data_IF_969747883446
#
_entry.id   IF_969747883446
#
_cell.length_a   1.000
_cell.length_b   1.000
_cell.length_c   1.000
_cell.angle_alpha   90.00
_cell.angle_beta   90.00
_cell.angle_gamma   90.00
#
_symmetry.space_group_name_H-M   'P 1'
#
loop_
_entity.id
_entity.type
_entity.pdbx_description
1 polymer ?
#
# COMPACT_ATOMS: atom_id res chain seq x y z
N UNK A 1 -26.15 -6.50 -21.90
CA UNK A 1 -25.63 -5.45 -21.32
C UNK A 1 -23.95 -6.29 -20.58
N UNK A 2 -22.85 -5.79 -20.84
CA UNK A 2 -21.65 -6.91 -20.68
C UNK A 2 -21.77 -6.57 -18.91
N UNK A 3 -21.41 -7.53 -18.19
CA UNK A 3 -21.72 -7.43 -16.90
C UNK A 3 -20.19 -6.81 -16.60
N UNK A 4 -20.33 -5.70 -16.12
CA UNK A 4 -18.77 -4.98 -15.45
C UNK A 4 -18.17 -6.21 -14.11
N UNK A 5 -17.28 -6.93 -15.06
CA UNK A 5 -16.60 -7.76 -14.26
C UNK A 5 -16.04 -6.64 -13.34
N UNK A 6 -15.83 -7.64 -11.38
CA UNK A 6 -15.37 -6.95 -10.60
C UNK A 6 -13.89 -6.67 -10.81
N UNK A 7 -13.18 -5.98 -10.44
CA UNK A 7 -11.38 -5.68 -10.72
C UNK A 7 -10.78 -4.70 -9.99
N UNK A 8 -9.62 -5.52 -8.99
CA UNK A 8 -8.99 -4.35 -7.65
C UNK A 8 -7.50 -4.04 -8.64
N UNK A 9 -7.44 -2.74 -8.74
CA UNK A 9 -6.35 -2.39 -8.71
C UNK A 9 -5.58 -2.16 -7.16
N UNK A 10 -3.78 -2.41 -7.36
CA UNK A 10 -3.03 -2.16 -6.71
C UNK A 10 -1.93 -1.49 -6.85
N UNK A 11 -1.57 -0.57 -5.97
CA UNK A 11 -0.77 0.54 -6.31
C UNK A 11 0.40 0.48 -4.90
N UNK A 12 1.77 -0.32 -5.60
CA UNK A 12 3.38 0.46 -5.07
C UNK A 12 3.64 1.68 -5.86
N UNK A 13 4.32 2.26 -5.14
CA UNK A 13 4.75 3.50 -5.25
C UNK A 13 6.34 3.75 -4.32
N UNK A 14 6.60 4.61 -4.88
CA UNK A 14 8.01 5.29 -4.49
C UNK A 14 7.37 6.78 -2.83
N UNK A 15 7.89 7.21 -2.73
CA UNK A 15 7.98 7.96 -1.75
C UNK A 15 8.10 9.76 -2.74
N UNK A 16 7.14 10.34 -2.72
CA UNK A 16 7.16 11.63 -3.43
C UNK A 16 7.08 11.41 -4.96
N UNK A 17 6.56 9.95 -5.51
CA UNK A 17 6.59 9.99 -7.30
C UNK A 17 4.49 10.60 -7.25
N UNK A 18 3.87 11.17 -6.49
CA UNK A 18 2.63 11.21 -7.09
C UNK A 18 2.02 10.16 -6.75
N UNK A 19 2.15 8.61 -6.44
CA UNK A 19 1.27 7.65 -6.48
C UNK A 19 0.19 7.87 -6.01
N UNK A 20 -0.09 8.35 -4.79
CA UNK A 20 -0.93 8.76 -3.85
C UNK A 20 -1.86 9.56 -4.09
N UNK A 21 -1.65 10.89 -5.04
CA UNK A 21 -2.57 11.98 -5.40
C UNK A 21 -3.57 11.10 -6.98
N UNK A 22 -2.58 10.28 -7.41
CA UNK A 22 -2.74 9.57 -9.12
C UNK A 22 -4.13 8.39 -8.72
N UNK A 23 -3.43 7.80 -7.78
CA UNK A 23 -4.64 6.59 -7.43
C UNK A 23 -5.76 7.39 -7.08
N UNK A 24 -6.10 8.62 -6.21
CA UNK A 24 -6.99 9.26 -5.68
C UNK A 24 -8.06 10.02 -6.95
N UNK A 25 -7.44 10.61 -7.74
CA UNK A 25 -7.93 10.71 -9.05
C UNK A 25 -8.26 9.91 -10.17
N UNK A 26 -7.26 8.70 -9.88
CA UNK A 26 -7.91 7.72 -10.76
C UNK A 26 -9.36 7.06 -10.03
N UNK A 27 -9.29 7.31 -8.73
CA UNK A 27 -10.62 6.70 -7.93
C UNK A 27 -12.17 7.48 -8.51
N UNK A 28 -11.78 8.70 -8.26
CA UNK A 28 -12.88 9.66 -8.58
C UNK A 28 -12.89 9.54 -10.32
N UNK A 29 -12.04 9.47 -10.96
CA UNK A 29 -12.35 9.23 -12.52
C UNK A 29 -13.00 8.04 -12.88
N UNK A 30 -12.84 6.83 -12.22
CA UNK A 30 -14.07 5.47 -12.12
C UNK A 30 -14.62 5.34 -11.27
N UNK A 31 -15.27 5.94 -10.35
CA UNK A 31 -16.35 5.67 -9.33
C UNK A 31 -15.93 4.92 -8.32
N UNK A 32 -14.47 4.93 -8.14
CA UNK A 32 -13.82 3.20 -7.40
C UNK A 32 -13.41 3.41 -5.93
N UNK A 33 -13.53 3.31 -4.82
CA UNK A 33 -13.14 3.32 -3.56
C UNK A 33 -11.82 3.31 -3.60
N UNK A 34 -10.87 4.28 -2.77
CA UNK A 34 -9.19 4.41 -2.84
C UNK A 34 -8.99 3.73 -1.46
N UNK A 35 -8.56 2.50 -1.21
CA UNK A 35 -8.28 2.58 0.29
C UNK A 35 -6.47 1.80 0.28
N UNK A 36 -6.46 3.42 1.27
CA UNK A 36 -4.45 3.60 2.33
C UNK A 36 -4.31 3.20 3.39
N UNK A 37 -4.86 4.40 3.86
CA UNK A 37 -4.90 3.94 5.90
C UNK A 37 -6.02 3.50 6.18
N UNK A 38 -7.08 3.77 5.59
CA UNK A 38 -7.86 3.39 6.31
C UNK A 38 -7.86 1.56 6.21
N UNK A 39 -7.13 0.67 5.81
CA UNK A 39 -7.05 -0.75 5.98
C UNK A 39 -6.94 -0.89 7.46
N UNK A 40 -5.98 -0.12 8.00
CA UNK A 40 -5.43 -0.34 9.48
C UNK A 40 -6.82 -0.21 10.06
N UNK A 41 -7.64 0.85 9.99
CA UNK A 41 -8.57 0.93 11.08
C UNK A 41 -9.42 -0.07 10.75
N UNK A 42 -9.57 -0.44 9.68
CA UNK A 42 -10.83 -1.54 9.58
C UNK A 42 -10.12 -3.38 9.99
N UNK A 43 -8.99 -3.05 9.68
CA UNK A 43 -8.03 -4.08 10.28
C UNK A 43 -8.53 -4.40 11.89
N UNK A 44 -8.42 -3.37 12.54
CA UNK A 44 -8.50 -2.91 13.93
C UNK A 44 -10.06 -3.28 14.48
N UNK A 45 -10.75 -2.60 13.53
CA UNK A 45 -12.37 -2.83 14.03
C UNK A 45 -12.56 -4.60 13.88
N UNK A 46 -12.16 -5.04 12.54
CA UNK A 46 -12.40 -6.69 12.55
C UNK A 46 -11.81 -7.03 13.85
N UNK A 47 -10.80 -6.92 13.75
CA UNK A 47 -9.76 -7.94 15.11
C UNK A 47 -9.92 -7.75 16.45
N UNK A 48 -10.01 -6.33 16.75
CA UNK A 48 -11.01 -5.94 17.79
C UNK A 48 -9.02 -5.63 18.32
N UNK A 49 -8.13 -5.65 17.68
CA UNK A 49 -6.86 -5.05 18.32
C UNK A 49 -6.70 -3.64 17.94
N UNK A 50 -5.74 -2.47 18.57
CA UNK A 50 -5.87 -1.37 18.70
C UNK A 50 -5.23 -0.68 17.37
N UNK A 51 -5.56 0.16 16.91
CA UNK A 51 -5.00 0.43 15.69
C UNK A 51 -3.80 0.78 15.34
N UNK A 52 -3.31 1.38 16.76
CA UNK A 52 -2.17 1.69 16.89
C UNK A 52 -1.41 0.69 16.92
N UNK A 53 -1.37 -0.32 16.96
CA UNK A 53 -0.57 -1.73 17.03
C UNK A 53 -0.45 -2.01 15.25
N UNK A 54 -1.22 -1.93 14.80
CA UNK A 54 -1.10 -1.70 12.98
C UNK A 54 -0.07 -0.52 12.76
N UNK A 55 -0.30 0.19 13.08
CA UNK A 55 0.45 1.49 12.54
C UNK A 55 1.95 1.68 12.98
N UNK A 56 2.02 0.30 13.89
CA UNK A 56 3.90 0.23 14.16
C UNK A 56 4.59 -1.15 14.02
N UNK A 57 3.59 -1.63 13.31
CA UNK A 57 3.68 -2.89 12.50
C UNK A 57 4.02 -2.17 10.76
N UNK A 58 3.70 -1.61 10.25
CA UNK A 58 3.61 -0.90 9.51
C UNK A 58 4.76 -0.04 9.12
N UNK A 59 5.35 0.41 9.96
CA UNK A 59 6.19 1.67 9.58
C UNK A 59 7.39 0.82 10.20
N UNK A 60 7.58 -0.35 10.77
CA UNK A 60 8.76 -0.94 11.78
C UNK A 60 9.00 -2.61 11.30
N UNK A 61 8.35 -2.81 10.23
CA UNK A 61 8.60 -4.43 9.61
C UNK A 61 9.83 -4.99 9.42
N UNK A 62 10.78 -4.55 10.02
CA UNK A 62 12.08 -4.50 9.96
C UNK A 62 13.03 -4.80 10.83
N UNK A 63 12.22 -4.11 12.28
CA UNK A 63 13.01 -3.66 13.61
C UNK A 63 12.92 -4.43 14.43
N UNK A 64 13.89 -5.52 14.96
CA UNK A 64 13.72 -6.35 15.96
C UNK A 64 13.71 -5.57 17.39
N UNK A 65 14.30 -4.49 17.53
CA UNK A 65 14.10 -3.95 18.54
C UNK A 65 12.96 -3.23 18.81
N UNK A 66 11.70 -3.06 17.59
CA UNK A 66 10.37 -2.46 18.18
C UNK A 66 9.63 -3.62 18.87
N UNK A 67 9.75 -4.78 17.72
CA UNK A 67 9.34 -6.07 18.83
C UNK A 67 9.55 -6.15 19.93
N UNK A 68 11.28 -6.10 20.69
CA UNK A 68 11.09 -6.07 21.55
C UNK A 68 10.77 -5.09 22.70
N UNK A 69 10.31 -3.36 22.50
CA UNK A 69 9.85 -2.46 23.01
C UNK A 69 7.53 -2.69 23.42
N UNK A 70 7.61 -3.48 21.99
CA UNK A 70 5.71 -4.01 22.02
C UNK A 70 6.31 -4.66 23.07
N UNK A 71 6.21 -6.31 23.08
CA UNK A 71 6.55 -7.20 24.24
C UNK A 71 7.25 -6.62 25.68
N UNK A 72 7.58 -5.50 25.98
CA UNK A 72 7.94 -4.35 26.91
C UNK A 72 6.76 -3.98 27.47
N UNK A 73 5.85 -3.75 26.76
CA UNK A 73 5.08 -2.80 27.01
C UNK A 73 3.33 -3.08 27.63
N UNK A 74 3.47 -4.60 27.13
CA UNK A 74 2.36 -5.45 27.69
C UNK A 74 2.53 -6.08 29.03
N UNK A 75 1.48 -5.40 30.33
CA UNK A 75 1.60 -5.92 31.33
C UNK A 75 1.21 -6.81 31.61
N UNK A 76 2.75 -7.39 32.58
CA UNK A 76 2.97 -8.60 33.06
C UNK A 76 1.49 -9.34 33.80
N UNK A 77 0.66 -8.52 34.30
CA UNK A 77 -0.74 -9.01 35.21
C UNK A 77 -1.91 -8.85 34.45
N UNK A 78 -2.16 -9.85 33.74
CA UNK A 78 -3.77 -9.89 33.48
C UNK A 78 -3.97 -10.81 31.97
N UNK A 79 -4.23 -11.87 32.24
CA UNK A 79 -4.81 -12.68 31.28
C UNK A 79 -3.64 -14.03 30.28
N UNK A 80 -4.49 -14.95 30.17
CA UNK A 80 -3.28 -15.89 29.56
C UNK A 80 -2.82 -15.41 28.18
N UNK A 81 -1.97 -15.90 28.07
CA UNK A 81 -0.96 -16.44 26.72
C UNK A 81 -1.45 -16.03 25.59
N UNK A 82 -2.55 -16.35 25.14
CA UNK A 82 -3.49 -15.68 23.55
C UNK A 82 -2.91 -13.94 23.37
N UNK A 83 -2.79 -13.10 24.67
CA UNK A 83 -2.70 -11.70 23.91
C UNK A 83 -1.18 -11.13 23.16
N UNK A 84 -0.01 -12.02 23.41
CA UNK A 84 1.16 -11.68 22.96
C UNK A 84 1.27 -12.03 21.36
N UNK A 85 0.82 -13.78 21.08
CA UNK A 85 0.70 -14.06 20.11
C UNK A 85 -0.08 -13.01 18.64
N UNK A 86 -1.31 -12.78 19.25
CA UNK A 86 -2.74 -11.92 18.64
C UNK A 86 -1.59 -10.50 18.21
N UNK A 87 -0.96 -9.65 18.51
CA UNK A 87 0.12 -8.72 18.40
C UNK A 87 1.06 -8.85 17.91
N UNK A 88 1.59 -10.21 17.40
CA UNK A 88 2.55 -10.57 16.77
C UNK A 88 2.85 -9.82 15.30
N UNK A 89 3.75 -9.36 14.71
CA UNK A 89 3.87 -9.20 13.12
C UNK A 89 3.43 -9.57 11.85
N UNK A 90 3.28 -10.93 12.10
CA UNK A 90 2.69 -11.89 11.25
C UNK A 90 0.89 -11.79 11.15
N UNK A 91 0.63 -12.01 12.18
CA UNK A 91 -1.00 -11.95 13.00
C UNK A 91 -1.34 -10.63 12.46
N UNK A 92 -0.97 -9.53 12.40
CA UNK A 92 -1.38 -8.13 12.16
C UNK A 92 -1.32 -8.42 10.38
N UNK A 93 -0.14 -8.83 10.18
CA UNK A 93 -0.48 -8.89 8.47
C UNK A 93 -1.23 -9.95 8.31
N UNK A 94 -1.54 -11.05 8.79
CA UNK A 94 -2.71 -12.16 8.07
C UNK A 94 -4.18 -11.41 8.54
N UNK A 95 -4.42 -10.82 9.75
CA UNK A 95 -5.70 -9.86 9.78
C UNK A 95 -5.73 -9.01 8.48
N UNK A 96 -4.72 -7.96 8.55
CA UNK A 96 -5.06 -6.92 7.07
C UNK A 96 -5.41 -7.50 5.66
N UNK A 97 -4.69 -8.47 5.55
CA UNK A 97 -4.56 -9.54 4.14
C UNK A 97 -6.00 -10.40 3.97
N UNK A 98 -7.03 -10.59 5.22
CA UNK A 98 -7.84 -10.99 5.26
C UNK A 98 -9.22 -9.94 4.93
N UNK A 99 -9.13 -8.67 5.53
CA UNK A 99 -9.75 -7.19 5.25
C UNK A 99 -9.43 -7.08 3.85
N UNK A 100 -7.90 -6.95 3.41
CA UNK A 100 -7.77 -6.36 1.86
C UNK A 100 -8.45 -7.44 0.77
N UNK A 101 -8.37 -9.06 0.88
CA UNK A 101 -8.93 -9.81 0.52
C UNK A 101 -10.50 -9.70 0.28
N UNK A 102 -11.67 -9.46 2.07
CA UNK A 102 -13.04 -9.24 1.95
C UNK A 102 -13.08 -8.22 0.97
N UNK A 103 -12.35 -6.84 0.75
CA UNK A 103 -13.06 -5.73 -0.15
C UNK A 103 -12.86 -5.89 -1.97
N UNK A 104 -11.76 -7.03 -2.24
CA UNK A 104 -11.83 -7.61 -3.33
C UNK A 104 -12.74 -7.96 -3.49
N UNK A 105 -13.33 -8.89 -2.54
CA UNK A 105 -14.24 -10.14 -3.17
C UNK A 105 -15.64 -9.17 -3.00
N UNK A 106 -15.78 -8.01 -2.28
CA UNK A 106 -16.95 -7.37 -2.14
C UNK A 106 -17.46 -5.80 -3.73
N UNK A 107 -16.32 -5.30 -3.66
CA UNK A 107 -16.35 -4.05 -4.84
C UNK A 107 -15.19 -4.38 -5.86
N UNK A 108 -14.94 -3.39 -7.06
CA UNK A 108 -14.16 -3.17 -7.84
C UNK A 108 -13.53 -1.67 -6.71
N UNK A 109 -12.23 -1.90 -6.64
CA UNK A 109 -11.41 -0.96 -5.71
C UNK A 109 -9.94 -0.49 -5.90
N UNK A 110 -9.55 0.34 -5.38
CA UNK A 110 -8.15 0.83 -5.36
C UNK A 110 -7.53 0.49 -4.39
N UNK A 111 -6.27 -0.32 -3.78
CA UNK A 111 -5.46 -0.64 -2.96
C UNK A 111 -4.27 -0.39 -2.85
N UNK A 112 -3.87 0.70 -1.62
CA UNK A 112 -2.45 1.20 -2.30
C UNK A 112 -1.49 0.75 -1.00
N UNK A 113 -0.41 -0.07 -1.10
CA UNK A 113 0.47 -0.42 -0.57
C UNK A 113 -0.08 -1.91 0.29
N UNK A 114 0.56 -2.06 1.12
CA UNK A 114 -0.40 -3.36 2.19
C UNK A 114 -0.03 -4.13 1.60
N UNK A 115 1.22 -4.30 0.66
CA UNK A 115 1.64 -6.26 -0.14
C UNK A 115 0.20 -6.83 -0.93
N UNK A 116 -1.09 -5.65 -1.44
CA UNK A 116 -2.50 -6.06 -1.60
C UNK A 116 -1.67 -6.58 -2.85
N UNK A 117 -0.42 -6.55 -4.03
CA UNK A 117 -0.24 -7.25 -5.17
C UNK A 117 -0.10 -8.78 -5.27
N UNK A 118 0.54 -8.68 -3.38
CA UNK A 118 0.72 -10.26 -2.99
C UNK A 118 0.02 -10.98 -2.39
N UNK A 119 -0.80 -10.14 -1.82
CA UNK A 119 -2.44 -10.58 -1.30
C UNK A 119 -3.40 -11.57 -2.04
N UNK A 120 -3.43 -10.93 -3.17
CA UNK A 120 -4.43 -10.81 -4.50
C UNK A 120 -3.77 -11.45 -5.07
N UNK A 121 -2.78 -12.09 -5.04
CA UNK A 121 -1.91 -12.72 -5.92
C UNK A 121 -2.87 -14.09 -6.40
N UNK A 122 -3.79 -14.34 -8.20
CA UNK A 122 -3.96 -14.93 -8.36
C UNK A 122 -5.80 -14.74 -9.06
N UNK A 123 -5.90 -13.39 -7.85
CA UNK A 123 -6.89 -12.96 -8.14
C UNK A 123 -7.43 -12.67 -9.46
N UNK A 124 -8.53 -13.07 -10.18
CA UNK A 124 -8.95 -12.74 -11.14
C UNK A 124 -8.95 -11.40 -11.83
N UNK A 125 -8.90 -10.37 -12.74
CA UNK A 125 -8.81 -9.05 -13.19
C UNK A 125 -8.20 -7.91 -12.12
N UNK A 126 -7.30 -8.64 -11.43
CA UNK A 126 -5.90 -7.71 -10.69
C UNK A 126 -5.36 -7.12 -11.32
N UNK A 127 -4.99 -5.73 -11.12
CA UNK A 127 -3.83 -4.99 -11.84
C UNK A 127 -2.98 -4.87 -10.70
N UNK A 128 -1.46 -4.69 -10.59
CA UNK A 128 -0.68 -4.34 -10.30
C UNK A 128 0.05 -3.22 -10.52
N UNK A 129 -0.25 -2.07 -9.69
CA UNK A 129 0.44 -0.76 -10.29
C UNK A 129 1.59 -0.62 -9.65
N UNK A 130 3.07 -0.07 -10.16
CA UNK A 130 3.71 0.32 -9.64
C UNK A 130 4.54 2.01 -10.04
N UNK A 131 4.78 3.08 -9.17
CA UNK A 131 4.59 4.17 -9.53
C UNK A 131 6.02 4.97 -8.99
N UNK A 132 6.70 5.76 -9.86
CA UNK A 132 8.04 6.01 -9.61
C UNK A 132 8.39 6.91 -9.91
N UNK A 133 9.46 7.42 -9.77
CA UNK A 133 10.06 9.30 -10.60
C UNK A 133 11.27 9.06 -9.60
N UNK A 134 11.86 9.98 -10.86
CA UNK A 134 13.31 10.88 -10.68
C UNK A 134 13.63 11.12 -9.09
N UNK A 135 15.03 11.36 -8.82
CA UNK A 135 14.82 11.50 -7.16
C UNK A 135 14.75 13.04 -7.06
N UNK A 136 15.03 14.04 -8.47
CA UNK A 136 14.68 15.43 -8.54
C UNK A 136 13.49 16.04 -8.04
N UNK A 137 12.73 15.12 -8.95
CA UNK A 137 11.48 15.22 -8.84
C UNK A 137 10.42 14.80 -8.05
N UNK A 138 10.74 14.11 -7.13
CA UNK A 138 10.14 13.39 -5.98
C UNK A 138 10.84 14.58 -4.93
N UNK A 139 12.14 14.99 -5.05
CA UNK A 139 12.17 16.07 -3.99
C UNK A 139 11.53 17.11 -3.98
N UNK A 140 11.08 17.75 -5.24
CA UNK A 140 10.41 18.68 -5.40
C UNK A 140 8.81 18.93 -5.19
N UNK A 141 8.16 17.82 -5.40
CA UNK A 141 6.94 17.21 -5.02
C UNK A 141 7.29 17.18 -3.04
N UNK A 142 7.59 16.58 -2.84
CA UNK A 142 8.01 16.69 -0.87
C UNK A 142 8.01 17.69 -0.28
N UNK A 143 8.50 18.56 -1.19
CA UNK A 143 9.09 20.27 -0.77
C UNK A 143 7.80 21.09 -1.13
N UNK A 144 7.01 20.75 -2.24
CA UNK A 144 5.85 21.62 -2.47
C UNK A 144 4.84 21.40 -1.07
N UNK A 145 5.09 19.86 -0.58
CA UNK A 145 4.11 19.82 0.62
C UNK A 145 4.37 19.58 2.02
N UNK A 146 5.64 20.42 2.35
CA UNK A 146 5.87 20.66 3.52
C UNK A 146 6.15 20.27 4.92
N UNK A 147 6.13 18.94 4.45
CA UNK A 147 5.93 18.33 5.37
C UNK A 147 7.64 18.10 6.15
N UNK A 148 8.78 17.88 5.20
CA UNK A 148 10.03 18.18 6.29
C UNK A 148 10.39 19.35 6.21
N UNK A 149 11.75 19.45 6.73
CA UNK A 149 12.43 20.83 6.50
C UNK A 149 13.29 20.60 5.08
N UNK A 150 14.23 21.57 4.62
CA UNK A 150 14.45 21.26 3.20
C UNK A 150 15.85 20.46 3.25
N UNK A 151 16.59 20.58 4.23
CA UNK A 151 17.82 19.60 4.60
C UNK A 151 17.42 18.03 4.86
N UNK A 152 16.51 17.90 4.97
CA UNK A 152 15.75 16.38 5.84
C UNK A 152 14.97 15.48 4.33
N UNK A 153 14.46 16.71 3.21
CA UNK A 153 13.60 15.98 2.36
C UNK A 153 14.17 14.59 1.82
N UNK A 154 15.43 14.91 1.53
CA UNK A 154 16.09 13.40 0.60
C UNK A 154 16.05 12.86 1.67
N UNK A 155 16.87 12.71 2.56
CA UNK A 155 17.02 11.77 3.82
C UNK A 155 15.41 10.97 4.24
N UNK A 156 14.15 11.65 4.26
CA UNK A 156 13.10 11.23 4.66
C UNK A 156 12.61 10.56 3.54
N UNK A 157 12.49 10.67 2.24
CA UNK A 157 12.57 9.88 0.83
C UNK A 157 13.10 8.69 1.14
N UNK A 158 14.75 8.56 0.82
CA UNK A 158 15.24 7.29 1.22
C UNK A 158 14.81 6.28 2.40
N UNK A 159 14.41 7.04 3.43
CA UNK A 159 13.70 6.25 4.53
C UNK A 159 13.12 5.70 4.43
N UNK A 160 11.76 6.54 4.00
CA UNK A 160 10.72 6.00 3.82
C UNK A 160 10.30 4.89 2.53
N UNK A 161 11.23 5.01 1.67
CA UNK A 161 11.39 4.30 0.57
C UNK A 161 11.98 2.53 1.07
N UNK A 162 12.91 3.06 1.64
CA UNK A 162 13.93 1.60 2.26
C UNK A 162 12.67 0.80 3.60
N UNK A 163 11.82 1.61 4.35
CA UNK A 163 10.93 0.83 5.10
C UNK A 163 9.85 0.07 4.19
N UNK A 164 9.39 0.89 3.36
CA UNK A 164 8.21 -0.04 2.18
C UNK A 164 9.25 -1.32 1.61
N UNK A 165 10.45 -1.43 1.39
CA UNK A 165 11.31 -2.42 0.69
C UNK A 165 11.15 -3.38 1.35
N UNK A 166 11.61 -2.96 3.13
CA UNK A 166 12.21 -3.79 4.05
C UNK A 166 10.27 -4.42 4.46
N UNK A 167 9.78 -3.62 4.60
CA UNK A 167 8.45 -4.33 4.90
C UNK A 167 7.64 -5.43 3.67
N UNK A 168 7.82 -5.21 2.08
CA UNK A 168 7.42 -5.80 0.95
C UNK A 168 8.22 -7.09 1.12
N UNK A 169 9.72 -6.98 1.50
CA UNK A 169 10.69 -8.16 1.19
C UNK A 169 10.06 -9.44 2.66
N UNK A 170 9.75 -8.54 3.54
CA UNK A 170 9.59 -9.22 4.98
C UNK A 170 8.91 -10.47 4.76
N UNK A 171 7.19 -9.37 4.46
CA UNK A 171 6.05 -10.39 4.10
C UNK A 171 5.75 -11.23 2.53
N UNK A 172 6.81 -10.78 1.41
CA UNK A 172 6.35 -11.43 0.39
C UNK A 172 7.60 -12.31 -0.16
N UNK A 173 8.89 -12.18 0.84
CA UNK A 173 10.03 -12.83 0.27
C UNK A 173 10.61 -12.61 -1.17
N UNK A 174 9.90 -11.72 -1.93
CA UNK A 174 9.92 -10.43 -3.50
C UNK A 174 10.90 -9.60 -3.16
N UNK A 175 11.87 -8.72 -3.85
CA UNK A 175 12.31 -7.24 -4.22
C UNK A 175 11.09 -6.50 -4.54
N UNK A 176 10.96 -5.73 -3.60
CA UNK A 176 9.63 -4.58 -4.18
C UNK A 176 9.61 -3.91 -5.82
N UNK A 177 10.72 -3.08 -5.96
CA UNK A 177 11.08 -2.95 -7.28
C UNK A 177 10.95 -3.40 -8.27
N UNK A 178 10.65 -5.14 -8.19
CA UNK A 178 11.16 -6.56 -9.50
C UNK A 178 10.22 -6.05 -10.61
N UNK A 179 10.39 -5.72 -11.88
CA UNK A 179 9.03 -5.33 -13.00
C UNK A 179 8.35 -6.68 -12.43
N UNK A 180 8.81 -8.04 -12.27
CA UNK A 180 8.04 -9.36 -12.25
C UNK A 180 6.97 -9.08 -11.38
N UNK A 181 6.62 -8.29 -10.35
CA UNK A 181 5.57 -7.81 -9.49
C UNK A 181 4.58 -7.08 -10.17
N UNK A 182 4.49 -6.54 -11.09
CA UNK A 182 3.98 -5.83 -11.60
C UNK A 182 3.47 -5.44 -13.18
N UNK A 183 2.33 -5.25 -13.15
CA UNK A 183 1.36 -5.30 -14.65
C UNK A 183 1.87 -3.83 -15.51
N UNK A 184 2.19 -3.11 -14.81
CA UNK A 184 2.01 -1.55 -14.99
C UNK A 184 3.18 -0.50 -14.35
N UNK A 185 4.22 -0.37 -14.42
CA UNK A 185 5.17 0.36 -14.08
C UNK A 185 5.27 2.16 -15.00
N UNK A 186 4.77 3.13 -14.14
CA UNK A 186 4.99 4.24 -14.89
C UNK A 186 5.84 5.07 -13.90
N UNK A 187 6.90 5.91 -14.47
CA UNK A 187 7.72 6.75 -14.48
C UNK A 187 6.83 8.11 -14.67
N UNK A 188 6.87 9.02 -13.15
CA UNK A 188 5.90 9.94 -13.56
C UNK A 188 6.75 11.24 -13.48
N UNK A 189 8.37 11.29 -13.87
CA UNK A 189 9.07 12.12 -13.69
C UNK A 189 8.50 13.70 -14.73
N UNK A 190 7.97 13.20 -15.94
CA UNK A 190 7.37 14.29 -17.43
C UNK A 190 5.66 14.21 -17.36
N UNK A 191 5.19 13.12 -16.30
CA UNK A 191 4.07 13.29 -16.27
C UNK A 191 3.14 14.43 -15.56
N UNK A 192 2.00 14.83 -16.16
CA UNK A 192 0.59 15.46 -15.33
C UNK A 192 0.31 14.45 -14.41
N UNK A 193 -0.63 14.49 -13.41
CA UNK A 193 -1.47 13.39 -12.87
C UNK A 193 -2.91 12.92 -13.78
N UNK A 194 -3.47 13.99 -14.51
CA UNK A 194 -4.13 13.62 -15.56
C UNK A 194 -3.66 12.43 -17.06
N UNK A 195 -2.72 12.77 -17.19
CA UNK A 195 -1.39 11.65 -17.85
C UNK A 195 -1.36 10.59 -17.49
N UNK A 196 -1.03 10.67 -16.25
CA UNK A 196 -0.87 9.22 -15.01
C UNK A 196 -2.27 8.45 -15.12
N UNK A 197 -3.29 9.10 -14.63
CA UNK A 197 -4.48 8.28 -14.77
C UNK A 197 -4.79 7.64 -15.98
N UNK A 198 -4.72 8.56 -16.98
CA UNK A 198 -5.35 8.54 -18.60
C UNK A 198 -4.49 7.03 -18.95
N UNK A 199 -3.11 7.35 -18.60
CA UNK A 199 -2.50 5.69 -18.81
C UNK A 199 -2.61 4.92 -17.94
N UNK A 200 -3.26 4.82 -16.94
CA UNK A 200 -3.83 3.88 -16.58
C UNK A 200 -5.38 3.04 -16.68
N UNK A 201 -5.92 4.46 -17.23
CA UNK A 201 -7.51 4.14 -18.07
C UNK A 201 -7.15 3.39 -19.17
N UNK A 202 -6.12 3.33 -19.87
CA UNK A 202 -5.84 3.41 -21.58
C UNK A 202 -5.57 1.60 -21.48
N UNK A 203 -4.99 1.35 -20.02
CA UNK A 203 -3.94 -0.02 -19.89
C UNK A 203 -5.13 -0.45 -19.43
N UNK A 204 -6.34 -0.29 -19.09
CA UNK A 204 -7.46 -1.17 -18.49
C UNK A 204 -8.35 -1.67 -19.63
N UNK A 205 -8.48 -0.24 -20.68
CA UNK A 205 -9.04 -0.64 -21.99
C UNK A 205 -8.36 -1.45 -22.58
N UNK A 206 -7.19 -1.57 -22.91
CA UNK A 206 -6.62 -2.26 -23.48
C UNK A 206 -6.47 -3.57 -23.05
N UNK A 207 -6.76 -4.07 -21.43
CA UNK A 207 -6.91 -5.32 -20.75
C UNK A 207 -8.13 -6.15 -21.04
N UNK A 208 -9.12 -5.15 -22.04
CA UNK A 208 -9.91 -5.52 -21.72
C UNK A 208 -11.57 -5.37 -20.34
N UNK A 209 -10.63 -4.71 -19.15
CA UNK A 209 -11.43 -4.32 -18.09
C UNK A 209 -12.59 -3.07 -17.78
N UNK A 210 -12.27 -2.18 -18.86
CA UNK A 210 -13.04 -1.01 -18.75
C UNK A 210 -13.37 -1.47 -20.41
N UNK A 211 -14.45 -0.92 -20.99
CA UNK A 211 -15.32 -0.65 -22.05
C UNK A 211 -14.32 0.28 -22.77
N UNK A 212 -13.97 0.01 -24.35
CA UNK A 212 -13.35 0.87 -24.91
C UNK A 212 -13.80 2.56 -24.77
#
# INVERSE_FOLDING_TARGET
>A
MAENKKFVITGGRQYGSGGAEMAKRLGERLGLHVYDKEILKMTSEESGIRESYFHLADEKAGNKLLYRIIHSLIPENGTPSLGSDLISSDNLFRFQSSVIRKLAQEESCIIIGRCADYVLDGTENLVRLFVYAEIEERINKVREKGYFPEEDILKNIKRIDRERRDYYRYYTGKSWENLENYDLMINTTKLSYDDMVECVVDYLKMRGILAK
#
